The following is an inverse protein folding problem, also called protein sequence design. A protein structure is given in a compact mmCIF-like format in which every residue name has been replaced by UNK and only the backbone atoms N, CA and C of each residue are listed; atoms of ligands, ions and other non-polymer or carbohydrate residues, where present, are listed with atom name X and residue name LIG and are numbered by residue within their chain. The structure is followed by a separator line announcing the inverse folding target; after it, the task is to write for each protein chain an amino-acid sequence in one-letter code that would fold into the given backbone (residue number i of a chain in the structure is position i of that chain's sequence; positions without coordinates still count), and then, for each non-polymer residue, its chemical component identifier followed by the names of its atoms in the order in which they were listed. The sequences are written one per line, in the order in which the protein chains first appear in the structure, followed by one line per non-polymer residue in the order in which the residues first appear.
data_IF_275384192653
#
_entry.id   IF_275384192653
#
_cell.length_a   1.000
_cell.length_b   1.000
_cell.length_c   1.000
_cell.angle_alpha   90.00
_cell.angle_beta   90.00
_cell.angle_gamma   90.00
#
_symmetry.space_group_name_H-M   'P 1'
#
loop_
_entity.id
_entity.type
_entity.pdbx_description
1 polymer ?
#
# COMPACT_ATOMS: atom_id res chain seq x y z
N UNK A 1 -19.30 6.83 -24.90
CA UNK A 1 -17.98 6.51 -24.03
C UNK A 1 -17.76 5.29 -24.65
N UNK A 2 -16.15 4.88 -25.22
CA UNK A 2 -15.90 3.64 -24.71
C UNK A 2 -15.36 3.42 -23.63
N UNK A 3 -15.05 1.92 -23.55
CA UNK A 3 -14.32 1.50 -22.06
C UNK A 3 -12.98 1.95 -22.30
N UNK A 4 -12.19 2.07 -23.63
CA UNK A 4 -10.94 2.88 -23.93
C UNK A 4 -11.01 4.26 -23.59
N UNK A 5 -11.87 4.78 -23.94
CA UNK A 5 -11.70 6.21 -23.31
C UNK A 5 -12.43 6.74 -21.84
N UNK A 6 -12.73 5.92 -21.42
CA UNK A 6 -12.99 5.79 -19.64
C UNK A 6 -11.64 5.63 -19.57
N UNK A 7 -10.84 4.55 -19.67
CA UNK A 7 -9.04 4.22 -18.92
C UNK A 7 -8.56 5.21 -19.38
N UNK A 8 -8.99 5.57 -20.58
CA UNK A 8 -7.68 7.36 -20.77
C UNK A 8 -8.15 8.41 -20.48
N UNK A 9 -9.53 8.70 -19.67
CA UNK A 9 -9.88 9.45 -18.83
C UNK A 9 -9.05 9.77 -17.71
N UNK A 10 -7.87 10.86 -18.28
CA UNK A 10 -7.33 11.17 -16.70
C UNK A 10 -8.32 11.39 -15.20
N UNK A 11 -7.94 10.69 -14.61
CA UNK A 11 -8.52 10.68 -13.33
C UNK A 11 -7.95 11.84 -12.40
N UNK A 12 -8.56 12.99 -12.80
CA UNK A 12 -7.73 14.54 -11.95
C UNK A 12 -7.35 13.89 -10.72
N UNK A 13 -6.87 12.99 -10.12
CA UNK A 13 -6.60 13.23 -8.30
C UNK A 13 -5.93 14.54 -8.22
N UNK A 14 -6.70 15.28 -8.16
CA UNK A 14 -5.91 16.67 -7.34
C UNK A 14 -6.01 16.55 -5.85
N UNK A 15 -4.56 16.35 -5.35
CA UNK A 15 -4.72 16.09 -3.69
C UNK A 15 -3.95 17.38 -3.31
N UNK A 16 -4.28 18.08 -3.17
CA UNK A 16 -3.63 19.05 -1.94
C UNK A 16 -3.07 18.79 -0.86
N UNK A 17 -1.47 18.15 -1.01
CA UNK A 17 -1.05 17.28 0.18
C UNK A 17 -0.39 18.51 0.83
N UNK A 18 -1.30 18.66 2.30
CA UNK A 18 -0.25 19.48 2.89
C UNK A 18 0.72 18.71 3.83
N UNK A 19 1.22 19.47 4.66
CA UNK A 19 2.72 18.98 5.42
C UNK A 19 1.83 18.08 6.65
N UNK A 20 1.20 18.38 7.14
CA UNK A 20 0.33 17.86 7.96
C UNK A 20 0.35 16.42 7.86
N UNK A 21 -0.84 16.10 6.42
CA UNK A 21 -0.58 15.02 5.99
C UNK A 21 0.57 14.25 6.22
N UNK A 22 1.55 14.91 5.46
CA UNK A 22 2.73 14.15 5.06
C UNK A 22 3.07 13.32 6.26
N UNK A 23 3.03 14.10 7.56
CA UNK A 23 3.43 13.70 8.74
C UNK A 23 2.43 12.39 9.32
N UNK A 24 1.18 12.98 9.03
CA UNK A 24 0.05 11.59 9.52
C UNK A 24 0.43 10.29 9.11
N UNK A 25 0.87 10.65 7.45
CA UNK A 25 0.79 9.08 6.41
C UNK A 25 2.12 8.84 7.04
N UNK A 26 3.29 9.48 7.20
CA UNK A 26 4.44 8.86 7.74
C UNK A 26 4.78 8.12 8.98
N UNK A 27 4.12 8.66 10.10
CA UNK A 27 3.94 8.33 11.45
C UNK A 27 2.62 6.80 11.19
N UNK A 28 2.25 6.89 10.44
CA UNK A 28 1.17 5.77 10.40
C UNK A 28 1.99 4.18 9.52
N UNK A 29 2.34 4.94 8.69
CA UNK A 29 3.18 3.90 7.72
C UNK A 29 4.89 3.43 8.72
N UNK A 30 5.14 3.79 9.53
CA UNK A 30 6.44 3.57 10.18
C UNK A 30 5.45 2.70 11.19
N UNK A 31 4.52 3.20 12.13
CA UNK A 31 3.93 2.08 13.15
C UNK A 31 3.96 1.09 12.37
N UNK A 32 3.36 1.07 11.18
CA UNK A 32 2.79 -0.32 10.40
C UNK A 32 4.08 -1.51 10.34
N UNK A 33 4.94 -0.93 9.91
CA UNK A 33 6.49 -1.27 9.98
C UNK A 33 7.00 -1.62 11.19
N UNK A 34 7.13 -0.71 11.88
CA UNK A 34 7.65 -1.30 13.32
C UNK A 34 6.77 -2.30 14.27
N UNK A 35 5.38 -2.64 13.93
CA UNK A 35 4.07 -3.18 13.95
C UNK A 35 4.78 -4.83 13.97
N UNK A 36 5.16 -4.97 12.18
CA UNK A 36 5.85 -5.79 11.70
C UNK A 36 6.60 -6.26 12.01
N UNK A 37 7.59 -5.96 12.73
CA UNK A 37 8.87 -6.06 13.10
C UNK A 37 8.79 -6.24 14.56
N UNK A 38 7.80 -5.90 15.17
CA UNK A 38 7.84 -6.07 16.27
C UNK A 38 6.87 -7.79 16.49
N UNK A 39 5.82 -7.87 15.57
CA UNK A 39 5.56 -9.27 15.12
C UNK A 39 6.39 -10.10 14.72
N UNK A 40 7.35 -9.89 14.63
CA UNK A 40 8.36 -10.84 13.45
C UNK A 40 7.69 -11.56 12.51
N UNK A 41 6.65 -10.58 11.67
CA UNK A 41 6.35 -10.76 10.55
C UNK A 41 6.94 -10.46 9.40
N UNK A 42 8.17 -11.38 9.06
CA UNK A 42 9.22 -11.39 7.81
C UNK A 42 8.59 -10.85 6.70
N UNK A 43 7.42 -11.42 6.30
CA UNK A 43 6.39 -11.64 4.86
C UNK A 43 5.78 -10.00 4.77
N UNK A 44 5.45 -9.59 5.96
CA UNK A 44 4.80 -8.33 6.12
C UNK A 44 6.22 -7.25 5.52
N UNK A 45 7.61 -7.19 6.68
CA UNK A 45 8.28 -6.56 6.46
C UNK A 45 8.98 -6.79 4.72
N UNK A 46 8.99 -7.93 4.14
CA UNK A 46 9.32 -7.73 2.94
C UNK A 46 8.63 -7.31 1.98
N UNK A 47 7.28 -7.60 2.01
CA UNK A 47 6.02 -6.47 1.23
C UNK A 47 6.27 -5.38 1.42
N UNK A 48 6.45 -4.42 2.29
CA UNK A 48 6.92 -3.09 2.96
C UNK A 48 7.80 -2.46 1.74
N UNK A 49 9.19 -3.62 2.09
CA UNK A 49 10.57 -3.14 1.13
C UNK A 49 10.46 -3.57 -0.34
N UNK A 50 9.92 -4.61 -1.03
CA UNK A 50 9.01 -4.92 -2.42
C UNK A 50 8.57 -4.04 -2.76
N UNK A 51 7.36 -3.11 -1.89
CA UNK A 51 6.75 -2.43 -2.90
C UNK A 51 7.74 -1.07 -3.01
N UNK A 52 7.88 -0.27 -2.16
CA UNK A 52 8.98 0.70 -2.69
C UNK A 52 9.72 0.94 -3.83
N UNK A 53 10.58 0.21 -4.91
CA UNK A 53 10.88 0.27 -5.59
C UNK A 53 9.58 0.02 -7.18
N UNK A 54 8.49 -0.38 -6.55
CA UNK A 54 7.21 -0.65 -7.84
C UNK A 54 6.87 0.43 -7.22
N UNK A 55 5.83 1.38 -6.41
CA UNK A 55 5.94 2.34 -6.15
C UNK A 55 6.60 3.65 -6.82
N UNK A 56 7.81 3.97 -6.26
CA UNK A 56 8.78 4.76 -7.21
C UNK A 56 8.57 4.95 -8.65
N UNK A 57 8.84 3.45 -8.93
CA UNK A 57 8.29 3.20 -10.35
C UNK A 57 7.06 4.16 -11.03
N UNK A 58 5.98 3.36 -10.24
CA UNK A 58 4.50 3.98 -10.57
C UNK A 58 4.01 5.79 -10.59
N UNK A 59 4.84 5.73 -9.47
CA UNK A 59 4.54 7.58 -9.07
C UNK A 59 4.99 8.15 -10.26
N UNK A 60 6.26 7.77 -10.62
CA UNK A 60 7.45 8.64 -11.70
C UNK A 60 6.98 8.33 -12.96
N UNK A 61 6.52 7.61 -13.63
CA UNK A 61 5.70 7.35 -14.02
C UNK A 61 4.32 8.38 -14.21
N UNK A 62 3.83 8.26 -13.32
CA UNK A 62 3.06 9.30 -13.16
C UNK A 62 2.83 10.60 -13.38
N UNK A 63 4.34 11.32 -12.79
CA UNK A 63 4.64 12.69 -12.91
C UNK A 63 5.23 12.81 -14.16
N UNK A 64 5.89 11.53 -14.81
CA UNK A 64 6.60 12.33 -16.23
C UNK A 64 4.89 12.49 -17.45
N UNK A 65 4.36 10.94 -17.17
CA UNK A 65 3.11 11.68 -17.51
C UNK A 65 1.64 12.41 -17.55
N UNK A 66 2.47 13.07 -16.48
CA UNK A 66 1.35 14.58 -15.72
C UNK A 66 0.52 13.95 -15.04
N UNK A 67 -0.23 12.75 -15.01
CA UNK A 67 -1.11 12.27 -14.53
C UNK A 67 -1.06 12.43 -12.89
N UNK A 68 -0.01 12.66 -12.50
CA UNK A 68 0.07 13.41 -11.13
C UNK A 68 0.98 14.52 -11.00
N UNK A 69 -0.04 15.51 -10.17
CA UNK A 69 0.58 16.79 -9.88
C UNK A 69 0.43 16.87 -8.03
N UNK A 70 1.94 17.32 -8.14
CA UNK A 70 2.45 17.68 -7.09
C UNK A 70 2.95 19.68 -6.53
N UNK A 71 1.44 20.13 -6.25
CA UNK A 71 1.52 21.59 -6.48
C UNK A 71 2.16 22.11 -5.90
N UNK A 72 3.28 21.66 -4.54
CA UNK A 72 3.95 21.85 -3.81
C UNK A 72 5.01 21.34 -3.30
N UNK A 73 5.96 21.00 -3.50
CA UNK A 73 7.69 20.01 -2.89
C UNK A 73 6.84 18.87 -3.18
N UNK A 74 6.91 19.03 -5.07
CA UNK A 74 7.04 17.56 -5.87
C UNK A 74 7.64 16.31 -5.40
N UNK A 75 8.94 16.84 -5.24
CA UNK A 75 9.73 15.72 -5.13
C UNK A 75 9.74 15.65 -3.45
N UNK A 76 9.70 16.13 -2.68
CA UNK A 76 9.49 15.34 -0.74
C UNK A 76 7.95 14.67 -1.06
N UNK A 77 6.70 15.37 -1.82
CA UNK A 77 5.68 14.70 -1.85
C UNK A 77 5.65 13.60 -2.51
N UNK A 78 6.45 13.79 -3.67
CA UNK A 78 6.39 12.11 -4.35
C UNK A 78 7.34 10.76 -3.45
N UNK A 79 8.10 11.55 -3.02
CA UNK A 79 9.05 10.67 -1.76
C UNK A 79 8.57 9.57 -0.62
N UNK A 80 7.61 10.89 0.12
CA UNK A 80 6.90 10.41 0.87
C UNK A 80 5.35 9.05 0.48
N UNK A 81 5.01 9.58 -0.99
CA UNK A 81 3.79 8.33 -1.22
C UNK A 81 4.19 7.71 -1.56
N UNK A 82 5.71 7.79 -2.39
CA UNK A 82 6.19 6.29 -2.78
C UNK A 82 6.96 5.47 -1.78
N UNK A 83 7.68 5.94 -0.85
CA UNK A 83 7.84 5.57 -0.02
C UNK A 83 7.55 4.90 1.51
N UNK A 84 6.72 6.17 1.67
CA UNK A 84 5.80 5.94 3.10
C UNK A 84 4.15 5.04 2.95
N UNK A 85 3.82 6.09 2.30
CA UNK A 85 1.62 5.89 2.06
C UNK A 85 1.80 4.50 1.33
N UNK A 86 2.04 4.54 -0.15
CA UNK A 86 1.79 3.53 -0.14
C UNK A 86 2.02 2.10 0.01
N UNK A 87 3.68 1.85 0.29
CA UNK A 87 4.07 0.88 1.27
C UNK A 87 3.33 0.72 2.40
N UNK A 88 3.30 1.38 3.01
CA UNK A 88 2.38 1.45 4.63
C UNK A 88 1.03 0.74 4.16
N UNK A 89 0.11 1.22 2.92
CA UNK A 89 -1.07 0.97 3.17
C UNK A 89 -1.26 -0.70 2.85
N UNK A 90 -0.30 -1.03 1.90
CA UNK A 90 0.03 -2.11 1.13
C UNK A 90 0.23 -3.43 2.62
N UNK A 91 0.97 -2.70 3.23
CA UNK A 91 1.71 -3.73 4.20
C UNK A 91 0.48 -4.16 5.38
N UNK A 92 -0.58 -2.72 5.70
CA UNK A 92 -1.38 -2.36 6.86
C UNK A 92 -3.01 -4.08 6.29
N UNK A 93 -2.68 -3.69 5.24
CA UNK A 93 -4.16 -4.58 4.38
C UNK A 93 -3.61 -5.79 4.66
N UNK A 94 -2.31 -6.24 4.15
CA UNK A 94 -1.77 -7.26 4.56
C UNK A 94 -1.94 -8.21 5.97
N UNK A 95 -1.79 -7.29 6.72
CA UNK A 95 -1.47 -7.82 8.35
C UNK A 95 -3.00 -7.81 9.02
N UNK A 96 -4.17 -7.13 8.20
CA UNK A 96 -5.62 -6.78 8.56
C UNK A 96 -6.02 -8.20 8.04
N UNK A 97 -6.02 -8.79 6.83
CA UNK A 97 -6.65 -9.81 5.83
C UNK A 97 -6.04 -10.92 6.83
N UNK A 98 -4.58 -11.08 6.76
CA UNK A 98 -3.78 -11.81 7.65
C UNK A 98 -4.81 -12.00 9.01
N UNK A 99 -5.03 -11.00 9.77
CA UNK A 99 -5.69 -11.68 10.95
C UNK A 99 -6.96 -11.70 11.00
N UNK A 100 -7.98 -11.21 9.84
CA UNK A 100 -9.36 -11.36 9.58
C UNK A 100 -9.55 -12.78 9.39
N UNK A 101 -8.82 -13.11 8.38
CA UNK A 101 -8.92 -14.52 7.30
C UNK A 101 -8.54 -15.66 7.82
N UNK A 102 -6.77 -15.64 8.37
CA UNK A 102 -5.71 -16.59 8.76
C UNK A 102 -6.60 -17.35 9.99
N UNK A 103 -7.53 -16.75 10.76
CA UNK A 103 -8.57 -17.49 11.74
C UNK A 103 -9.69 -18.92 11.23
N UNK A 104 -9.67 -18.63 9.81
CA UNK A 104 -10.69 -18.69 9.02
C UNK A 104 -10.56 -20.30 8.64
N UNK A 105 -9.40 -21.05 8.41
CA UNK A 105 -8.80 -21.68 7.05
C UNK A 105 -8.48 -22.85 8.14
N UNK A 106 -7.83 -22.63 9.42
CA UNK A 106 -7.54 -23.74 9.88
C UNK A 106 -8.32 -24.92 10.63
N UNK A 107 -9.77 -24.74 10.29
CA UNK A 107 -10.92 -25.72 10.82
C UNK A 107 -11.05 -26.63 9.36
N UNK A 108 -11.31 -26.05 7.96
CA UNK A 108 -11.16 -26.68 6.81
C UNK A 108 -10.11 -27.58 6.52
N UNK A 109 -8.70 -26.87 6.57
CA UNK A 109 -8.20 -28.13 6.46
C UNK A 109 -8.16 -29.66 7.12
N UNK A 110 -8.24 -29.13 8.78
CA UNK A 110 -8.53 -30.34 9.67
C UNK A 110 -9.66 -31.44 9.96
N UNK A 111 -10.75 -30.42 9.00
CA UNK A 111 -11.61 -31.58 9.22
C UNK A 111 -11.41 -32.86 7.55
N UNK A 112 -11.20 -31.83 6.64
CA UNK A 112 -10.91 -32.55 5.43
C UNK A 112 -9.72 -33.84 5.46
N UNK A 113 -8.58 -33.22 6.84
CA UNK A 113 -7.82 -34.26 7.04
C UNK A 113 -7.99 -35.77 7.92
N UNK A 114 -9.29 -34.96 8.83
CA UNK A 114 -9.55 -36.05 9.71
C UNK A 114 -10.53 -36.77 9.11
N UNK A 115 -10.79 -36.84 7.65
CA UNK A 115 -11.52 -38.11 7.64
C UNK A 115 -12.71 -38.70 8.13
N UNK A 116 -13.53 -38.18 9.04
CA UNK A 116 -14.45 -38.52 10.18
C UNK A 116 -15.77 -37.94 9.52
N UNK A 117 -16.08 -38.98 8.12
CA UNK A 117 -17.65 -38.87 8.12
C UNK A 117 -18.41 -39.52 9.10
#
# INVERSE_FOLDING_TARGET
MSLIDWLMESAEVSRTINGTYMIVVSVISISVLLFAIYTKDRNAVRLYVLSIPIWLFIEGIGLVWGVRDYSSQTGLTYFVVAVMEDPGWVTLSYIVAWRLFHHKFPEVVATAASGKH
#
